data_IF_562178427788
#
_entry.id   IF_562178427788
#
_cell.length_a   1.000
_cell.length_b   1.000
_cell.length_c   1.000
_cell.angle_alpha   90.00
_cell.angle_beta   90.00
_cell.angle_gamma   90.00
#
_symmetry.space_group_name_H-M   'P 1'
#
loop_
_entity.id
_entity.type
_entity.pdbx_description
1 polymer ?
#
# COMPACT_ATOMS: atom_id res chain seq x y z
N UNK A 1 7.15 -32.31 -6.22
CA UNK A 1 7.17 -30.79 -6.91
C UNK A 1 7.29 -29.95 -5.00
N UNK A 2 8.83 -29.69 -5.00
CA UNK A 2 9.48 -28.72 -3.62
C UNK A 2 8.49 -27.82 -3.48
N UNK A 3 7.87 -27.36 -2.28
CA UNK A 3 6.94 -26.24 -1.77
C UNK A 3 7.65 -25.02 -2.06
N UNK A 4 7.16 -24.51 -3.16
CA UNK A 4 7.57 -23.01 -3.43
C UNK A 4 6.91 -22.34 -2.48
N UNK A 5 7.23 -21.88 -1.08
CA UNK A 5 6.43 -20.84 -0.31
C UNK A 5 6.25 -19.68 -1.17
N UNK A 6 4.92 -19.15 -0.98
CA UNK A 6 4.06 -18.53 -0.99
C UNK A 6 4.50 -17.37 -1.02
N UNK A 7 5.26 -16.29 -1.85
CA UNK A 7 5.84 -15.10 -1.83
C UNK A 7 4.76 -14.28 -1.50
N UNK A 8 4.83 -13.49 -0.29
CA UNK A 8 4.49 -12.11 -0.16
C UNK A 8 4.72 -10.84 0.09
N UNK A 9 3.82 -10.60 -1.44
CA UNK A 9 4.04 -9.06 -1.62
C UNK A 9 3.33 -7.74 -0.83
N UNK A 10 3.20 -8.46 0.38
CA UNK A 10 2.80 -7.27 1.38
C UNK A 10 4.10 -7.18 2.41
N UNK A 11 5.35 -8.22 2.38
CA UNK A 11 6.17 -7.63 3.38
C UNK A 11 7.11 -6.69 3.22
N UNK A 12 6.69 -5.93 4.82
CA UNK A 12 7.40 -4.66 5.59
C UNK A 12 9.19 -4.89 5.40
N UNK A 13 9.99 -3.94 4.66
CA UNK A 13 11.47 -3.39 5.53
C UNK A 13 11.65 -3.46 6.46
N UNK A 14 12.98 -3.04 7.26
CA UNK A 14 13.24 -2.62 8.27
C UNK A 14 12.78 -1.64 9.02
N UNK A 15 12.37 -0.58 7.86
CA UNK A 15 11.39 0.46 8.44
C UNK A 15 10.13 0.62 8.41
N UNK A 16 9.29 -1.26 8.34
CA UNK A 16 7.75 -0.81 8.03
C UNK A 16 7.35 -0.41 7.10
N UNK A 17 7.77 -0.44 5.77
CA UNK A 17 7.32 0.06 4.72
C UNK A 17 7.24 -1.23 3.35
N UNK A 18 6.01 -0.71 2.99
CA UNK A 18 5.89 -2.25 2.01
C UNK A 18 6.69 -1.97 0.28
N UNK A 19 7.18 -2.30 -0.44
CA UNK A 19 7.44 -2.47 -1.75
C UNK A 19 6.48 -1.28 -2.63
N UNK A 20 4.89 -1.53 -2.12
CA UNK A 20 4.26 -0.46 -2.61
C UNK A 20 4.74 1.10 -2.66
N UNK A 21 4.19 1.00 -1.16
CA UNK A 21 4.94 2.60 -0.83
C UNK A 21 6.20 2.65 -1.02
N UNK A 22 7.33 2.23 -1.45
CA UNK A 22 8.52 2.34 -1.62
C UNK A 22 8.53 3.26 -3.26
N UNK A 23 7.73 1.94 -4.11
CA UNK A 23 7.44 2.58 -5.16
C UNK A 23 6.70 4.13 -5.53
N UNK A 24 5.92 4.40 -4.56
CA UNK A 24 4.60 5.42 -4.21
C UNK A 24 6.03 6.60 -4.54
N UNK A 25 6.85 6.81 -3.12
CA UNK A 25 7.69 7.24 -2.74
C UNK A 25 8.41 7.85 -3.84
N UNK A 26 8.66 7.05 -4.52
CA UNK A 26 9.98 7.41 -5.90
C UNK A 26 9.01 7.65 -7.15
N UNK A 27 8.03 7.56 -6.78
CA UNK A 27 6.90 7.87 -7.96
C UNK A 27 7.18 7.32 -9.27
N UNK A 28 7.78 5.51 -9.37
CA UNK A 28 7.77 5.31 -10.15
C UNK A 28 6.61 4.37 -10.09
N UNK A 29 5.96 4.65 -11.70
CA UNK A 29 4.32 4.60 -11.99
C UNK A 29 5.20 2.79 -12.72
N UNK A 30 6.04 2.90 -13.30
CA UNK A 30 5.89 1.47 -13.70
C UNK A 30 5.52 -0.17 -12.97
N UNK A 31 6.48 0.30 -11.77
CA UNK A 31 6.82 -0.26 -10.48
C UNK A 31 5.24 -0.21 -10.09
N UNK A 32 4.69 0.91 -9.71
CA UNK A 32 3.20 0.88 -9.09
C UNK A 32 2.57 -0.34 -9.79
N UNK A 33 2.12 0.08 -11.12
CA UNK A 33 1.34 -0.50 -11.82
C UNK A 33 1.46 -2.46 -11.89
N UNK A 34 2.67 -2.47 -11.88
CA UNK A 34 3.02 -3.91 -11.79
C UNK A 34 2.98 -4.52 -10.47
N UNK A 35 3.03 -3.70 -9.34
CA UNK A 35 2.59 -4.60 -8.08
C UNK A 35 1.17 -3.86 -7.72
N UNK A 36 0.15 -3.49 -8.51
CA UNK A 36 -1.45 -3.25 -8.17
C UNK A 36 -1.79 -4.78 -9.18
N UNK A 37 -1.42 -5.46 -9.91
CA UNK A 37 -1.98 -6.08 -10.87
C UNK A 37 -1.37 -7.88 -9.48
N UNK A 38 -0.88 -7.49 -8.51
CA UNK A 38 -0.69 -8.86 -7.33
C UNK A 38 -2.28 -9.02 -6.72
N UNK A 39 -2.45 -10.58 -6.66
CA UNK A 39 -3.54 -10.62 -5.60
C UNK A 39 -3.44 -10.47 -4.60
N UNK A 40 -4.28 -9.96 -3.77
CA UNK A 40 -4.22 -9.34 -2.11
C UNK A 40 -3.81 -8.28 -1.92
N UNK A 41 -3.17 -7.27 -2.90
CA UNK A 41 -2.06 -6.44 -2.56
C UNK A 41 -2.72 -5.01 -1.62
N UNK A 42 -2.12 -4.75 -0.65
CA UNK A 42 -2.33 -4.39 0.46
C UNK A 42 -2.13 -2.28 -0.12
N UNK A 43 -2.99 -1.94 -0.61
CA UNK A 43 -2.69 -0.13 -0.66
C UNK A 43 -3.06 0.83 -0.28
N UNK A 44 -3.39 0.63 0.98
CA UNK A 44 -4.15 1.75 2.25
C UNK A 44 -2.91 2.63 2.75
N UNK A 45 -1.91 2.26 2.74
CA UNK A 45 -1.17 3.23 3.40
C UNK A 45 0.01 3.99 2.28
N UNK A 46 0.02 3.55 0.43
CA UNK A 46 0.97 3.96 -0.28
C UNK A 46 -0.71 5.07 -0.98
N UNK A 47 -1.61 4.53 -0.81
CA UNK A 47 -2.26 5.63 -1.14
C UNK A 47 -2.19 6.90 -0.51
N UNK A 48 -2.17 6.37 0.71
CA UNK A 48 -1.84 8.06 1.96
C UNK A 48 -0.99 8.79 1.65
N UNK A 49 0.15 8.02 1.42
CA UNK A 49 1.76 8.62 0.79
C UNK A 49 1.37 9.09 -0.36
N UNK A 50 0.96 8.88 -1.47
CA UNK A 50 0.49 9.47 -2.95
C UNK A 50 -0.39 10.73 -2.78
N UNK A 51 -1.45 10.88 -1.46
CA UNK A 51 -2.09 12.10 -1.20
C UNK A 51 -1.36 13.06 -0.72
N UNK A 52 -0.37 12.77 0.45
CA UNK A 52 0.33 13.29 1.47
C UNK A 52 1.30 14.52 0.39
N UNK A 53 1.84 13.47 -0.59
CA UNK A 53 2.89 13.95 -1.76
C UNK A 53 2.38 14.65 -3.01
N UNK A 54 0.61 14.69 -3.16
CA UNK A 54 0.02 15.20 -3.89
C UNK A 54 0.24 14.59 -5.62
N UNK A 55 0.43 13.50 -5.27
CA UNK A 55 0.83 12.88 -6.61
C UNK A 55 -0.16 12.11 -7.29
N UNK A 56 -1.20 13.57 -8.28
CA UNK A 56 -2.47 13.04 -8.56
C UNK A 56 -2.70 11.19 -9.00
N UNK A 57 -1.78 11.20 -10.45
CA UNK A 57 -1.45 10.34 -11.29
C UNK A 57 -1.65 8.83 -10.45
N UNK A 58 -0.68 8.77 -9.23
CA UNK A 58 -0.48 7.62 -8.33
C UNK A 58 -1.64 7.21 -7.47
N UNK A 59 -2.59 8.39 -6.94
CA UNK A 59 -3.45 8.36 -6.38
C UNK A 59 -4.51 7.81 -7.24
N UNK A 60 -5.00 8.51 -8.66
CA UNK A 60 -5.72 7.67 -9.50
C UNK A 60 -5.68 6.44 -10.07
N UNK A 61 -4.30 6.04 -10.23
CA UNK A 61 -3.53 4.67 -10.33
C UNK A 61 -4.64 3.61 -9.32
N UNK A 62 -4.21 4.06 -7.82
CA UNK A 62 -4.62 3.38 -6.72
C UNK A 62 -6.54 3.63 -6.24
N UNK A 63 -6.85 4.82 -6.40
CA UNK A 63 -8.03 4.59 -6.18
C UNK A 63 -9.45 3.84 -7.12
N UNK A 64 -9.00 3.59 -8.71
CA UNK A 64 -9.18 3.15 -9.06
C UNK A 64 -8.92 1.09 -9.33
N UNK A 65 -7.94 0.93 -8.13
CA UNK A 65 -8.18 -0.62 -8.24
C UNK A 65 -9.84 -1.27 -7.79
N UNK A 66 -9.72 -2.47 -8.15
CA UNK A 66 -11.17 -2.70 -7.58
C UNK A 66 -10.65 -3.56 -5.86
N UNK A 67 -9.49 -3.66 -5.39
CA UNK A 67 -9.17 -3.66 -4.37
C UNK A 67 -9.93 -2.68 -2.86
N UNK A 68 -9.88 -1.49 -3.97
CA UNK A 68 -10.12 -0.48 -3.13
C UNK A 68 -11.61 -0.73 -2.70
N UNK A 69 -11.87 -0.17 -1.20
CA UNK A 69 -13.60 0.06 -1.26
C UNK A 69 -13.85 1.01 0.08
N UNK A 70 -15.02 1.71 -0.11
CA UNK A 70 -15.60 3.10 0.29
C UNK A 70 -15.10 2.65 2.03
N UNK A 71 -14.81 1.66 2.32
CA UNK A 71 -14.82 1.49 3.99
C UNK A 71 -13.25 1.69 4.55
N UNK A 72 -12.28 1.34 3.30
CA UNK A 72 -11.27 1.98 3.49
C UNK A 72 -10.67 3.33 3.34
N UNK A 73 -11.47 3.87 3.03
CA UNK A 73 -11.38 5.44 2.93
C UNK A 73 -12.18 5.97 3.95
N UNK A 74 -13.21 5.45 4.61
CA UNK A 74 -14.48 6.09 5.26
C UNK A 74 -13.87 5.67 7.07
N UNK A 75 -15.02 5.64 7.97
CA UNK A 75 -14.92 5.83 9.16
C UNK A 75 -14.30 4.45 9.53
N UNK A 76 -14.12 3.65 8.85
CA UNK A 76 -13.59 2.18 9.04
C UNK A 76 -12.08 2.11 8.85
N UNK A 77 -11.42 2.83 7.90
CA UNK A 77 -10.21 3.06 7.60
C UNK A 77 -9.24 2.10 8.62
N UNK A 78 -9.06 2.23 9.42
CA UNK A 78 -8.34 2.31 10.74
C UNK A 78 -8.39 0.40 10.56
N UNK A 79 -9.28 0.00 10.67
CA UNK A 79 -9.54 -1.82 10.65
C UNK A 79 -8.69 -2.16 9.41
N UNK A 80 -8.49 -1.74 8.65
CA UNK A 80 -7.88 -2.29 7.18
C UNK A 80 -6.62 -1.75 7.23
N UNK A 81 -5.97 -1.25 8.11
CA UNK A 81 -4.26 -1.00 8.48
C UNK A 81 -3.54 -2.49 9.00
N UNK A 82 -2.31 -2.56 8.76
CA UNK A 82 -1.56 -3.75 9.51
C UNK A 82 -1.05 -3.06 10.78
N UNK A 83 -1.63 -3.80 12.04
CA UNK A 83 -1.35 -4.07 13.12
C UNK A 83 0.35 -3.38 13.47
N UNK A 84 1.15 -4.42 12.67
CA UNK A 84 2.79 -3.94 12.62
C UNK A 84 2.76 -2.61 12.20
N UNK A 85 2.10 -1.89 11.66
CA UNK A 85 2.42 -0.78 10.92
C UNK A 85 1.75 0.49 11.25
N UNK A 86 0.66 0.55 12.23
CA UNK A 86 -0.16 0.74 13.37
C UNK A 86 0.78 1.59 14.76
N UNK A 87 1.62 0.79 14.41
CA UNK A 87 2.68 0.86 16.17
C UNK A 87 3.69 2.01 15.37
N UNK A 88 3.98 2.20 13.99
CA UNK A 88 5.09 3.39 13.79
C UNK A 88 4.65 4.77 14.12
N UNK A 89 5.44 5.20 14.97
CA UNK A 89 5.57 6.72 15.70
C UNK A 89 5.19 7.85 14.63
N UNK A 90 5.01 7.34 13.34
CA UNK A 90 4.48 8.35 12.29
C UNK A 90 3.22 8.59 12.78
N UNK A 91 2.14 7.90 13.10
CA UNK A 91 0.57 8.09 12.92
C UNK A 91 0.24 8.61 15.02
N UNK A 92 1.46 8.21 15.57
CA UNK A 92 1.00 8.79 16.94
C UNK A 92 1.42 10.47 16.84
N UNK A 93 1.03 11.33 16.22
CA UNK A 93 0.90 13.09 16.52
C UNK A 93 -0.09 13.59 16.53
#
# INVERSE_FOLDING_TARGET
>A
KEGETPLNVNCLDSMGRSALEIAVDNENIEVVDLLLKQPDIRIGNALLCAIREGVYRLVEMQVNHPSITREMLGDGWAEHLDPAEVASAEYSR
#
